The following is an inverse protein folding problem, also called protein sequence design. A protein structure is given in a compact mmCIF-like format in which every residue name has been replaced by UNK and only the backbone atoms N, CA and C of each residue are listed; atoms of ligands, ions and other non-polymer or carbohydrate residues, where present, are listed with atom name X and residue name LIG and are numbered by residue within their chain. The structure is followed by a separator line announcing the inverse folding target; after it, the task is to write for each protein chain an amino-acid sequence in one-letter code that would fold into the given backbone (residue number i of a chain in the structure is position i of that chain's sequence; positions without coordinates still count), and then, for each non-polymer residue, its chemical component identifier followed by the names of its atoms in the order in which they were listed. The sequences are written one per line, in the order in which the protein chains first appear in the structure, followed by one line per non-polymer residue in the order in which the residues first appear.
data_IF_550061135493
#
_entry.id   IF_550061135493
#
_cell.length_a   1.000
_cell.length_b   1.000
_cell.length_c   1.000
_cell.angle_alpha   90.00
_cell.angle_beta   90.00
_cell.angle_gamma   90.00
#
_symmetry.space_group_name_H-M   'P 1'
#
loop_
_entity.id
_entity.type
_entity.pdbx_description
1 polymer ?
#
# COMPACT_ATOMS: atom_id res chain seq x y z
N UNK A 1 35.54 -9.58 15.87
CA UNK A 1 35.82 -9.89 14.51
C UNK A 1 35.20 -8.11 14.19
N UNK A 2 36.24 -7.63 13.44
CA UNK A 2 36.16 -6.13 12.57
C UNK A 2 35.27 -6.33 11.57
N UNK A 3 33.76 -5.72 11.52
CA UNK A 3 32.94 -5.59 10.79
C UNK A 3 33.43 -5.26 9.31
N UNK A 4 33.06 -5.62 8.25
CA UNK A 4 33.89 -5.60 6.89
C UNK A 4 33.23 -3.78 6.95
N UNK A 5 34.00 -2.98 6.44
CA UNK A 5 33.62 -1.80 6.11
C UNK A 5 32.54 -1.73 5.20
N UNK A 6 31.46 -1.07 5.24
CA UNK A 6 30.42 -1.09 3.98
C UNK A 6 29.35 -2.32 4.52
N UNK A 7 28.86 -3.03 5.47
CA UNK A 7 28.25 -3.79 5.33
C UNK A 7 27.18 -3.37 6.68
N UNK A 8 25.88 -3.16 6.80
CA UNK A 8 24.65 -3.05 7.70
C UNK A 8 23.99 -4.21 7.85
N UNK A 9 23.22 -4.36 9.09
CA UNK A 9 22.50 -5.26 9.35
C UNK A 9 21.28 -4.46 9.21
N UNK A 10 20.54 -5.59 8.58
CA UNK A 10 18.98 -4.89 8.25
C UNK A 10 17.65 -4.03 9.20
N UNK A 11 17.91 -4.65 10.50
CA UNK A 11 17.09 -3.70 11.66
C UNK A 11 18.04 -1.97 11.82
N UNK A 12 19.29 -2.04 12.12
CA UNK A 12 19.90 -0.95 11.95
C UNK A 12 19.72 -0.01 10.55
N UNK A 13 19.67 -0.61 9.39
CA UNK A 13 19.56 0.12 7.87
C UNK A 13 17.94 0.69 8.26
N UNK A 14 17.26 -0.30 9.00
CA UNK A 14 15.72 0.24 8.89
C UNK A 14 15.57 1.33 9.55
N UNK A 15 16.07 1.45 10.67
CA UNK A 15 16.07 2.75 12.16
C UNK A 15 16.49 3.50 11.52
N UNK A 16 17.48 4.00 10.11
CA UNK A 16 18.19 4.57 9.81
C UNK A 16 17.91 5.02 8.42
N UNK A 17 17.14 4.59 7.61
CA UNK A 17 17.25 4.59 5.93
C UNK A 17 17.07 6.34 5.78
N UNK A 18 16.40 7.16 6.41
CA UNK A 18 16.52 8.40 6.12
C UNK A 18 17.95 9.00 6.11
N UNK A 19 19.30 8.30 6.87
CA UNK A 19 20.52 8.83 6.55
C UNK A 19 21.23 8.37 5.67
N UNK A 20 20.58 7.58 4.50
CA UNK A 20 21.28 7.10 2.93
C UNK A 20 20.42 8.33 2.43
N UNK A 21 21.70 8.84 1.54
CA UNK A 21 21.35 9.63 0.22
C UNK A 21 20.35 8.86 -0.74
N UNK A 22 21.00 7.72 -0.89
CA UNK A 22 20.10 6.80 -1.94
C UNK A 22 20.10 5.65 -1.48
N UNK A 23 18.60 4.74 -1.29
CA UNK A 23 18.53 3.24 -1.49
C UNK A 23 18.73 2.82 -2.73
N UNK A 24 19.05 2.01 -3.50
CA UNK A 24 20.03 1.19 -4.38
C UNK A 24 19.02 -0.37 -4.64
N UNK A 25 17.88 -0.96 -5.31
CA UNK A 25 17.86 -1.93 -5.51
C UNK A 25 18.80 -2.68 -6.87
N UNK A 26 19.83 -3.75 -6.41
CA UNK A 26 20.42 -3.97 -8.01
C UNK A 26 19.71 -4.84 -8.19
N UNK A 27 18.38 -5.58 -8.12
CA UNK A 27 17.77 -6.85 -8.16
C UNK A 27 17.06 -5.89 -9.81
N UNK A 28 16.41 -7.23 -10.26
CA UNK A 28 16.26 -6.90 -11.95
C UNK A 28 14.60 -5.91 -11.97
N UNK A 29 14.29 -5.84 -12.85
CA UNK A 29 13.26 -4.17 -13.23
C UNK A 29 11.61 -5.60 -12.35
N UNK A 30 11.93 -6.63 -12.74
CA UNK A 30 10.48 -7.16 -12.33
C UNK A 30 10.27 -7.73 -11.03
N UNK A 31 12.22 -8.12 -10.20
CA UNK A 31 11.71 -8.20 -8.79
C UNK A 31 11.96 -6.65 -8.24
N UNK A 32 12.15 -5.73 -8.60
CA UNK A 32 11.67 -4.72 -7.95
C UNK A 32 10.15 -4.01 -7.97
N UNK A 33 9.72 -4.04 -9.49
CA UNK A 33 8.45 -3.99 -9.15
C UNK A 33 7.08 -4.48 -8.43
N UNK A 34 7.75 -5.72 -7.87
CA UNK A 34 6.92 -6.84 -6.96
C UNK A 34 6.63 -6.14 -5.37
N UNK A 35 8.21 -5.85 -5.31
CA UNK A 35 8.21 -4.81 -4.07
C UNK A 35 9.73 -4.59 -3.76
N UNK A 36 9.76 -3.60 -3.23
CA UNK A 36 11.24 -2.97 -2.56
C UNK A 36 11.05 -1.97 -1.30
N UNK A 37 13.03 -1.21 -0.96
CA UNK A 37 12.68 -0.49 0.31
C UNK A 37 12.35 0.75 -0.65
N UNK A 38 11.02 1.31 0.54
CA UNK A 38 10.66 3.11 0.44
C UNK A 38 11.99 3.50 0.32
N UNK A 39 11.41 4.49 -1.45
CA UNK A 39 12.33 5.17 -1.65
C UNK A 39 13.51 4.65 -2.50
N UNK A 40 13.41 3.86 -2.80
CA UNK A 40 14.37 2.79 -3.56
C UNK A 40 14.69 3.34 -5.05
N UNK A 41 16.15 3.19 -5.58
CA UNK A 41 16.38 3.83 -7.20
C UNK A 41 16.45 1.91 -7.63
N UNK A 42 15.85 1.82 -8.68
CA UNK A 42 16.09 0.31 -9.20
C UNK A 42 17.83 0.54 -10.44
N UNK A 43 18.55 -0.28 -9.81
CA UNK A 43 20.15 -0.23 -10.66
C UNK A 43 20.38 -1.54 -11.02
N UNK A 44 19.50 -2.16 -11.62
CA UNK A 44 19.63 -3.69 -12.22
C UNK A 44 20.68 -3.81 -12.03
N UNK A 45 22.03 -4.83 -11.49
CA UNK A 45 23.18 -5.42 -12.28
C UNK A 45 23.15 -6.35 -13.12
N UNK A 46 21.88 -6.92 -13.21
CA UNK A 46 21.46 -7.93 -14.13
C UNK A 46 19.74 -7.94 -14.28
N UNK A 47 19.68 -7.32 -15.58
CA UNK A 47 18.21 -6.71 -16.04
C UNK A 47 17.57 -8.28 -15.80
N UNK A 48 16.02 -8.49 -16.35
CA UNK A 48 15.19 -9.73 -16.33
C UNK A 48 15.83 -10.51 -17.10
N UNK A 49 16.15 -10.16 -18.77
CA UNK A 49 16.35 -11.19 -19.21
C UNK A 49 18.15 -11.63 -19.33
N UNK A 50 18.64 -10.99 -18.60
CA UNK A 50 20.17 -11.60 -18.42
C UNK A 50 19.92 -12.01 -17.05
N UNK A 51 19.08 -12.15 -16.04
CA UNK A 51 19.00 -13.11 -14.78
C UNK A 51 18.50 -13.88 -15.28
N UNK A 52 17.54 -14.05 -16.27
CA UNK A 52 16.69 -15.39 -16.60
C UNK A 52 18.20 -16.11 -17.34
N UNK A 53 19.25 -15.50 -18.09
CA UNK A 53 19.88 -16.14 -18.69
C UNK A 53 20.86 -17.34 -18.04
N UNK A 54 21.79 -15.82 -16.57
CA UNK A 54 22.45 -16.93 -15.86
C UNK A 54 21.46 -18.33 -15.08
N UNK A 55 20.25 -17.34 -13.92
CA UNK A 55 19.31 -18.60 -13.87
C UNK A 55 19.55 -19.61 -14.41
N UNK A 56 19.37 -19.61 -15.96
CA UNK A 56 19.45 -21.09 -17.11
C UNK A 56 20.49 -22.00 -16.59
N UNK A 57 21.42 -21.02 -17.23
CA UNK A 57 22.64 -21.47 -17.17
C UNK A 57 23.63 -22.33 -15.75
N UNK A 58 23.10 -21.93 -14.47
CA UNK A 58 23.02 -22.16 -13.13
C UNK A 58 22.59 -23.43 -13.28
N UNK A 59 21.55 -23.83 -13.71
CA UNK A 59 20.85 -25.20 -13.63
C UNK A 59 20.52 -25.69 -14.58
N UNK A 60 20.74 -25.66 -15.83
CA UNK A 60 21.19 -26.78 -16.72
C UNK A 60 22.61 -26.84 -17.10
N UNK A 61 23.15 -25.90 -17.03
CA UNK A 61 24.95 -26.40 -17.21
C UNK A 61 26.05 -26.32 -16.30
N UNK A 62 26.18 -25.50 -15.57
CA UNK A 62 27.45 -25.56 -14.95
C UNK A 62 27.35 -24.30 -14.17
N UNK A 63 27.07 -24.48 -12.87
CA UNK A 63 27.64 -23.09 -11.91
C UNK A 63 28.32 -22.21 -12.10
N UNK A 64 29.87 -22.89 -12.38
CA UNK A 64 31.19 -21.86 -13.20
C UNK A 64 30.85 -21.24 -13.95
N UNK A 65 30.11 -21.56 -15.08
CA UNK A 65 30.11 -20.55 -16.71
C UNK A 65 28.84 -19.63 -16.14
N UNK A 66 27.44 -20.40 -15.57
CA UNK A 66 26.94 -19.15 -14.85
C UNK A 66 27.27 -18.28 -14.05
N UNK A 67 28.30 -17.95 -13.19
CA UNK A 67 29.15 -17.02 -12.29
C UNK A 67 30.19 -16.34 -13.37
N UNK A 68 30.65 -17.18 -14.46
CA UNK A 68 31.67 -16.62 -15.21
C UNK A 68 31.16 -15.37 -16.49
N UNK A 69 29.78 -15.92 -16.65
CA UNK A 69 29.04 -15.06 -17.39
C UNK A 69 28.38 -13.95 -16.50
N UNK A 70 27.30 -14.55 -15.28
CA UNK A 70 27.06 -13.27 -14.60
C UNK A 70 27.92 -12.08 -14.02
N UNK A 71 29.35 -12.88 -14.09
CA UNK A 71 30.06 -11.64 -13.35
C UNK A 71 30.66 -10.70 -14.85
N UNK A 72 30.56 -11.10 -15.65
CA UNK A 72 30.57 -10.28 -16.89
C UNK A 72 29.54 -9.15 -17.09
N UNK A 73 28.39 -9.65 -17.48
CA UNK A 73 27.44 -9.04 -17.21
C UNK A 73 26.96 -8.29 -16.66
N UNK A 74 27.35 -7.97 -14.83
CA UNK A 74 26.95 -8.13 -13.95
C UNK A 74 28.34 -6.62 -13.97
N UNK A 75 29.66 -6.54 -14.21
CA UNK A 75 30.85 -5.75 -14.58
C UNK A 75 29.65 -4.54 -15.35
N UNK A 76 29.49 -5.32 -17.12
CA UNK A 76 29.47 -4.42 -17.57
C UNK A 76 28.09 -3.15 -17.44
N UNK A 77 27.33 -3.64 -16.74
CA UNK A 77 25.89 -3.08 -16.19
C UNK A 77 26.33 -1.84 -15.18
N UNK A 78 27.05 -2.28 -14.16
CA UNK A 78 27.81 -1.57 -13.22
C UNK A 78 28.54 -0.51 -13.75
N UNK A 79 29.44 -0.37 -15.25
CA UNK A 79 29.73 0.38 -15.13
C UNK A 79 28.96 1.24 -16.31
N UNK A 80 27.96 1.34 -16.59
CA UNK A 80 27.02 1.73 -17.68
C UNK A 80 26.45 2.59 -15.81
N UNK A 81 26.13 2.24 -15.13
CA UNK A 81 25.62 3.29 -13.94
C UNK A 81 26.48 4.21 -13.77
N UNK A 82 27.77 3.73 -13.75
CA UNK A 82 28.66 4.60 -12.84
C UNK A 82 28.89 6.21 -14.26
N UNK A 83 28.76 6.10 -15.57
CA UNK A 83 29.08 6.22 -16.70
C UNK A 83 27.94 7.70 -16.51
N UNK A 84 26.38 6.95 -15.93
CA UNK A 84 25.35 7.07 -15.91
C UNK A 84 24.56 8.34 -14.82
N UNK A 85 24.20 6.95 -14.27
CA UNK A 85 23.16 7.39 -12.87
C UNK A 85 24.02 7.67 -11.97
N UNK A 86 25.57 7.94 -11.54
CA UNK A 86 25.96 7.95 -10.58
C UNK A 86 27.14 9.12 -10.83
N UNK A 87 27.20 9.43 -12.22
CA UNK A 87 28.66 10.73 -12.68
C UNK A 87 28.36 11.59 -12.45
N UNK A 88 27.23 12.06 -11.43
CA UNK A 88 27.17 13.39 -10.99
C UNK A 88 27.21 13.34 -9.13
N UNK A 89 27.72 12.07 -8.97
CA UNK A 89 27.27 12.16 -7.23
C UNK A 89 28.17 12.51 -6.53
N UNK A 90 28.02 13.28 -5.31
CA UNK A 90 29.07 14.11 -4.72
C UNK A 90 30.36 13.06 -3.71
N UNK A 91 31.17 13.73 -3.60
CA UNK A 91 32.06 12.87 -2.85
C UNK A 91 31.79 12.09 -1.67
N UNK A 92 30.79 12.74 -1.30
CA UNK A 92 30.03 12.08 0.25
C UNK A 92 29.19 11.45 0.39
N UNK A 93 28.72 11.29 -1.30
CA UNK A 93 27.37 10.63 -0.90
C UNK A 93 27.50 9.27 -0.62
N UNK A 94 26.68 9.00 0.84
CA UNK A 94 26.12 7.44 1.08
C UNK A 94 24.98 6.55 0.55
N UNK A 95 25.55 5.75 -0.22
CA UNK A 95 24.75 4.77 -0.79
C UNK A 95 24.19 3.64 0.05
N UNK A 96 23.00 3.18 -0.24
CA UNK A 96 22.76 1.71 0.52
C UNK A 96 22.12 0.81 -0.81
N UNK A 97 22.99 -0.34 -0.84
CA UNK A 97 23.03 -1.16 -1.87
C UNK A 97 22.29 -2.35 -1.37
N UNK A 98 21.38 -2.81 -2.13
CA UNK A 98 20.61 -4.03 -1.94
C UNK A 98 20.19 -5.28 -2.94
N UNK A 99 20.49 -6.40 -2.73
CA UNK A 99 19.89 -7.10 -3.91
C UNK A 99 19.18 -8.39 -3.19
N UNK A 100 19.05 -9.67 -3.82
CA UNK A 100 17.77 -10.55 -3.06
C UNK A 100 18.19 -10.90 -1.93
N UNK A 101 19.52 -11.44 -1.47
CA UNK A 101 19.80 -12.09 -0.34
C UNK A 101 21.18 -11.31 0.18
N UNK A 102 21.92 -9.85 0.23
CA UNK A 102 23.18 -9.41 0.35
C UNK A 102 23.90 -10.31 -0.23
N UNK A 103 24.08 -11.02 -1.39
CA UNK A 103 25.38 -11.46 -1.97
C UNK A 103 25.93 -11.20 -2.83
N UNK A 104 26.83 -12.18 -3.90
CA UNK A 104 27.49 -11.38 -4.99
C UNK A 104 27.17 -9.84 -5.76
N UNK A 105 25.70 -9.63 -5.67
CA UNK A 105 25.56 -8.84 -6.79
C UNK A 105 25.28 -7.44 -6.30
N UNK A 106 24.67 -7.40 -5.24
CA UNK A 106 25.11 -6.32 -4.52
C UNK A 106 26.42 -5.90 -3.74
N UNK A 107 27.08 -6.66 -3.08
CA UNK A 107 28.80 -6.76 -2.81
C UNK A 107 29.44 -5.89 -4.43
N UNK A 108 29.17 -6.82 -5.03
CA UNK A 108 29.97 -6.15 -6.56
C UNK A 108 29.60 -4.43 -6.49
N UNK A 109 28.31 -4.33 -6.65
CA UNK A 109 28.58 -2.78 -6.82
C UNK A 109 28.99 -1.99 -5.69
N UNK A 110 28.53 -2.65 -4.53
CA UNK A 110 29.11 -1.23 -3.18
C UNK A 110 30.91 -1.68 -3.27
N UNK A 111 31.23 -2.65 -3.64
CA UNK A 111 32.67 -3.18 -3.60
C UNK A 111 33.34 -1.72 -4.68
N UNK A 112 32.36 -1.87 -5.83
CA UNK A 112 32.99 -0.72 -6.55
C UNK A 112 32.86 0.88 -6.31
N UNK A 113 31.78 1.30 -5.85
CA UNK A 113 31.44 2.36 -5.15
C UNK A 113 32.33 3.31 -4.18
N UNK A 114 32.89 2.24 -3.25
CA UNK A 114 33.46 2.27 -2.47
C UNK A 114 35.17 2.47 -2.67
N UNK A 115 35.58 2.01 -3.75
CA UNK A 115 37.03 2.12 -4.54
C UNK A 115 36.84 3.50 -4.89
N UNK A 116 35.71 3.70 -5.74
CA UNK A 116 35.68 5.15 -5.94
C UNK A 116 35.96 6.54 -5.19
N UNK A 117 35.12 6.03 -3.59
CA UNK A 117 35.66 6.82 -2.50
C UNK A 117 34.18 7.33 -2.10
N UNK A 118 33.15 6.59 -2.54
CA UNK A 118 31.90 6.96 -1.60
C UNK A 118 31.74 6.16 -0.18
N UNK A 119 30.86 6.54 0.25
CA UNK A 119 30.52 5.79 1.82
C UNK A 119 29.63 4.82 1.35
N UNK A 120 29.68 3.66 0.41
CA UNK A 120 28.71 2.52 -0.14
C UNK A 120 28.37 1.64 1.08
N UNK A 121 27.23 1.39 1.66
CA UNK A 121 26.95 0.44 2.18
C UNK A 121 26.29 -1.16 1.53
N UNK A 122 26.28 -2.30 2.17
CA UNK A 122 25.93 -3.36 1.61
C UNK A 122 24.94 -3.66 2.94
N UNK A 123 23.65 -3.91 2.16
CA UNK A 123 22.36 -4.28 3.46
C UNK A 123 22.61 -5.79 3.20
N UNK A 124 23.00 -6.21 4.72
CA UNK A 124 23.35 -7.48 5.08
C UNK A 124 21.72 -8.10 5.10
N UNK A 125 21.84 -9.40 4.26
CA UNK A 125 20.90 -10.59 3.75
C UNK A 125 20.18 -9.86 3.01
N UNK A 126 19.77 -8.93 2.61
CA UNK A 126 19.59 -8.12 1.51
C UNK A 126 18.01 -8.00 2.05
N UNK A 127 17.22 -8.06 1.03
CA UNK A 127 15.65 -7.64 0.23
C UNK A 127 15.13 -8.75 1.57
N UNK A 128 15.77 -9.99 1.47
CA UNK A 128 14.57 -10.98 2.30
C UNK A 128 15.60 -10.85 3.58
N UNK A 129 16.23 -10.20 4.24
CA UNK A 129 16.51 -9.77 5.77
C UNK A 129 15.13 -8.11 5.77
N UNK A 130 15.64 -7.61 4.78
CA UNK A 130 14.24 -6.03 4.77
C UNK A 130 12.85 -7.35 5.06
N UNK A 131 12.17 -7.74 4.16
CA UNK A 131 11.30 -8.26 4.42
C UNK A 131 10.60 -8.98 5.94
N UNK A 132 12.09 -9.78 6.39
CA UNK A 132 12.16 -10.40 7.49
C UNK A 132 11.55 -9.17 8.58
N UNK A 133 12.25 -8.05 8.55
CA UNK A 133 11.91 -7.28 9.58
C UNK A 133 10.52 -6.41 9.57
N UNK A 134 10.36 -6.12 8.19
CA UNK A 134 8.91 -5.49 7.71
C UNK A 134 7.86 -6.27 8.46
N UNK A 135 7.98 -7.29 8.53
CA UNK A 135 6.63 -8.57 8.90
C UNK A 135 7.17 -8.48 10.37
N UNK A 136 8.02 -8.28 10.68
CA UNK A 136 8.12 -8.35 12.20
C UNK A 136 7.35 -7.52 12.69
N UNK A 137 8.17 -6.07 12.12
CA UNK A 137 7.42 -4.74 13.16
C UNK A 137 6.07 -4.39 12.66
N UNK A 138 5.81 -5.25 11.91
CA UNK A 138 4.31 -5.38 11.47
C UNK A 138 3.44 -5.86 12.24
N UNK A 139 3.83 -6.84 13.09
CA UNK A 139 3.16 -7.32 14.27
C UNK A 139 3.69 -6.58 15.72
N UNK A 140 4.14 -5.52 15.73
CA UNK A 140 4.57 -5.01 16.68
C UNK A 140 3.96 -3.47 16.88
N UNK A 141 4.37 -2.45 15.50
CA UNK A 141 4.16 -1.21 15.59
C UNK A 141 2.57 -0.91 15.99
N UNK A 142 1.82 -1.24 15.48
CA UNK A 142 0.34 -1.41 15.48
C UNK A 142 -0.14 -1.08 16.99
N UNK A 143 0.43 -2.29 18.10
CA UNK A 143 0.65 -2.33 19.46
C UNK A 143 1.11 -0.73 20.38
N UNK A 144 2.03 -0.30 19.82
CA UNK A 144 2.47 0.89 20.09
C UNK A 144 1.45 2.23 19.83
N UNK A 145 0.29 2.33 19.31
CA UNK A 145 -0.18 3.17 18.30
C UNK A 145 -1.70 3.18 18.91
N UNK A 146 -2.47 4.61 18.85
CA UNK A 146 -3.66 4.94 19.52
C UNK A 146 -4.52 5.34 18.04
N UNK A 147 -4.94 4.58 17.89
CA UNK A 147 -6.12 4.58 16.88
C UNK A 147 -7.44 5.25 17.21
N UNK A 148 -7.82 5.91 16.17
CA UNK A 148 -9.67 6.46 15.98
C UNK A 148 -10.16 5.82 14.80
N UNK A 149 -11.02 4.99 14.84
CA UNK A 149 -11.58 4.58 13.99
C UNK A 149 -12.48 5.07 13.40
N UNK A 150 -12.61 5.25 11.63
CA UNK A 150 -13.53 6.49 11.02
C UNK A 150 -14.56 5.17 10.98
N UNK A 151 -15.65 5.37 11.01
CA UNK A 151 -17.01 3.99 10.55
C UNK A 151 -17.53 5.07 10.09
N UNK A 152 -18.43 4.01 9.02
CA UNK A 152 -19.88 4.88 8.03
C UNK A 152 -20.20 4.36 7.05
N UNK A 153 -21.68 4.03 6.69
CA UNK A 153 -21.94 3.10 5.97
C UNK A 153 -21.21 3.05 4.47
N UNK A 154 -21.72 2.77 3.15
CA UNK A 154 -20.70 3.17 2.13
C UNK A 154 -21.39 4.42 1.87
N UNK A 155 -20.44 4.71 1.32
CA UNK A 155 -20.34 6.53 0.32
C UNK A 155 -20.61 7.23 1.66
N UNK A 156 -20.43 7.50 2.37
CA UNK A 156 -20.25 8.39 3.53
C UNK A 156 -18.70 9.37 3.86
N UNK A 157 -17.81 9.05 2.95
CA UNK A 157 -16.91 9.76 2.18
C UNK A 157 -16.20 9.84 3.44
N UNK A 158 -15.69 8.59 3.75
CA UNK A 158 -14.75 8.57 4.75
C UNK A 158 -13.11 8.69 4.36
N UNK A 159 -12.76 8.28 3.15
CA UNK A 159 -11.31 8.44 2.25
C UNK A 159 -11.19 10.01 2.32
N UNK A 160 -12.64 10.74 2.19
CA UNK A 160 -12.64 12.42 2.22
C UNK A 160 -12.26 13.07 3.35
N UNK A 161 -12.47 12.29 4.14
CA UNK A 161 -12.59 12.80 6.01
C UNK A 161 -10.91 13.02 5.94
N UNK A 162 -10.91 11.36 5.63
CA UNK A 162 -9.04 11.08 5.69
C UNK A 162 -8.06 11.93 5.52
N UNK A 163 -8.71 12.61 4.05
CA UNK A 163 -7.62 13.46 3.25
C UNK A 163 -7.97 14.97 4.17
N UNK A 164 -9.13 15.21 4.46
CA UNK A 164 -9.35 16.55 5.07
C UNK A 164 -8.74 16.78 6.56
N UNK A 165 -8.15 15.50 7.16
CA UNK A 165 -7.30 15.37 8.24
C UNK A 165 -5.77 15.44 8.02
N UNK A 166 -5.57 14.79 7.47
CA UNK A 166 -4.08 14.93 6.61
C UNK A 166 -4.01 16.30 6.25
N UNK A 167 -4.58 17.11 5.37
CA UNK A 167 -4.26 18.77 5.16
C UNK A 167 -4.28 18.96 6.35
N UNK A 168 -4.83 18.88 7.50
CA UNK A 168 -4.77 19.57 8.78
C UNK A 168 -3.32 18.96 9.85
N UNK A 169 -2.57 17.97 9.40
CA UNK A 169 -1.62 17.82 9.97
C UNK A 169 -1.57 16.37 11.34
N UNK A 170 -2.98 15.96 11.12
CA UNK A 170 -3.04 14.90 11.54
C UNK A 170 -2.83 13.47 11.25
N UNK A 171 -2.33 12.86 11.90
CA UNK A 171 -1.64 11.69 11.46
C UNK A 171 -2.86 10.34 10.69
N UNK A 172 -2.87 9.94 9.40
CA UNK A 172 -3.70 9.66 8.90
C UNK A 172 -2.84 7.88 8.37
N UNK A 173 -3.91 6.82 8.55
CA UNK A 173 -3.58 5.57 7.35
C UNK A 173 -4.65 5.42 6.82
N UNK A 174 -4.81 5.51 5.35
CA UNK A 174 -5.90 5.32 4.45
C UNK A 174 -5.63 3.85 3.51
N UNK A 175 -6.25 2.87 4.12
CA UNK A 175 -5.96 1.56 3.97
C UNK A 175 -6.22 1.26 2.07
N UNK A 176 -7.54 2.21 2.20
CA UNK A 176 -7.98 2.02 0.62
C UNK A 176 -7.36 2.34 -0.77
N UNK A 177 -6.38 3.80 0.16
CA UNK A 177 -5.63 4.26 -0.43
C UNK A 177 -3.98 3.49 -1.22
N UNK A 178 -3.71 2.81 -0.15
CA UNK A 178 -2.88 2.00 -0.20
C UNK A 178 -2.96 0.48 -0.40
N UNK A 179 -3.93 0.69 -0.75
CA UNK A 179 -4.79 -0.83 -1.74
C UNK A 179 -4.86 -0.57 -2.94
N UNK A 180 -5.27 0.46 -3.26
CA UNK A 180 -5.51 1.11 -4.63
C UNK A 180 -6.87 0.28 -4.79
N UNK A 181 -7.75 0.23 -3.68
CA UNK A 181 -8.71 -0.38 -3.66
C UNK A 181 -10.19 0.64 -2.52
N UNK A 182 -12.06 0.57 -2.96
CA UNK A 182 -12.43 0.80 -1.75
C UNK A 182 -12.99 0.12 -1.31
N UNK A 183 -12.48 -1.07 -0.70
CA UNK A 183 -13.29 -1.74 0.05
C UNK A 183 -14.60 -2.66 -0.34
N UNK A 184 -14.93 -2.21 -1.23
CA UNK A 184 -16.69 -2.93 -1.54
C UNK A 184 -16.45 -3.83 -2.80
N UNK A 185 -17.10 -4.96 -3.38
CA UNK A 185 -17.21 -5.76 -4.63
C UNK A 185 -16.98 -4.78 -5.62
N UNK A 186 -17.73 -3.74 -5.54
CA UNK A 186 -17.15 -2.33 -6.71
C UNK A 186 -15.89 -1.53 -6.43
N UNK A 187 -15.02 -1.68 -5.69
CA UNK A 187 -14.32 -1.07 -5.24
C UNK A 187 -12.94 -0.93 -5.77
N UNK A 188 -12.78 -1.52 -7.23
CA UNK A 188 -11.51 -1.80 -8.11
C UNK A 188 -11.82 -0.50 -8.91
N UNK A 189 -10.49 0.08 -8.64
CA UNK A 189 -9.57 1.37 -9.45
C UNK A 189 -9.70 0.64 -10.82
N UNK A 190 -10.59 1.96 -11.98
CA UNK A 190 -10.04 1.21 -13.16
C UNK A 190 -8.42 1.28 -14.14
N UNK A 191 -8.03 2.57 -12.89
CA UNK A 191 -6.46 3.14 -13.72
C UNK A 191 -5.46 2.29 -12.72
N UNK A 192 -5.80 1.86 -11.76
CA UNK A 192 -4.50 1.34 -10.89
C UNK A 192 -4.68 0.05 -10.34
N UNK A 193 -4.50 -1.00 -10.73
CA UNK A 193 -4.67 -2.28 -10.58
C UNK A 193 -4.22 -2.35 -8.52
N UNK A 194 -4.87 -3.14 -8.28
CA UNK A 194 -3.59 -3.47 -6.49
C UNK A 194 -2.48 -3.68 -6.56
N UNK A 195 -1.88 -3.11 -5.85
CA UNK A 195 -0.52 -3.81 -5.50
C UNK A 195 -0.42 -5.35 -5.03
N UNK A 196 0.80 -5.75 -5.27
CA UNK A 196 0.82 -7.49 -4.48
C UNK A 196 0.51 -7.60 -2.98
N UNK A 197 0.68 -8.44 -2.12
CA UNK A 197 0.57 -8.77 -1.09
C UNK A 197 1.68 -7.72 -0.34
N UNK A 198 2.91 -8.22 -0.52
CA UNK A 198 4.19 -7.81 -0.19
C UNK A 198 4.52 -6.38 -0.34
N UNK A 199 4.61 -5.60 -1.57
CA UNK A 199 4.06 -4.53 -1.82
C UNK A 199 3.50 -3.34 -1.17
N UNK A 200 1.90 -3.75 -1.01
CA UNK A 200 0.94 -3.59 0.36
C UNK A 200 1.81 -3.65 1.80
N UNK A 201 1.94 -4.33 2.04
CA UNK A 201 2.63 -4.42 3.81
C UNK A 201 3.94 -3.71 4.02
N UNK A 202 4.71 -3.47 2.60
CA UNK A 202 6.00 -2.19 2.87
C UNK A 202 5.28 -0.89 3.02
N UNK A 203 4.12 -0.79 2.00
CA UNK A 203 3.92 0.46 1.81
C UNK A 203 3.35 1.08 3.51
N UNK A 204 2.05 0.10 3.61
CA UNK A 204 1.82 0.32 5.28
C UNK A 204 3.05 0.31 6.69
N UNK A 205 3.56 -1.04 6.04
CA UNK A 205 4.96 -0.49 7.35
C UNK A 205 5.76 0.44 7.09
N UNK A 206 5.96 1.78 6.22
CA UNK A 206 6.09 2.49 5.59
C UNK A 206 5.31 3.59 6.56
N UNK A 207 4.51 3.56 5.85
CA UNK A 207 2.98 4.97 6.89
C UNK A 207 3.25 4.40 8.18
N UNK A 208 3.29 3.16 8.42
CA UNK A 208 3.20 3.55 10.46
C UNK A 208 4.48 3.64 10.79
N UNK A 209 5.44 3.75 10.33
CA UNK A 209 6.81 3.81 11.52
C UNK A 209 7.04 5.45 10.99
N UNK A 210 6.37 5.58 10.26
CA UNK A 210 6.43 7.44 10.08
C UNK A 210 5.67 8.30 11.13
N UNK A 211 4.56 7.15 11.85
CA UNK A 211 3.98 7.94 12.64
C UNK A 211 4.97 8.13 14.10
N UNK A 212 4.08 9.40 14.55
CA UNK A 212 4.57 9.46 16.57
C UNK A 212 3.39 8.31 17.34
N UNK A 213 3.96 7.72 18.20
CA UNK A 213 3.00 6.91 18.97
C UNK A 213 2.42 8.11 20.14
N UNK A 214 2.80 8.93 20.00
CA UNK A 214 2.30 10.07 21.15
C UNK A 214 1.22 10.72 20.85
N UNK A 215 0.96 10.72 19.47
CA UNK A 215 -0.50 10.95 18.72
C UNK A 215 -1.60 10.05 18.35
N UNK A 216 -2.27 10.55 18.50
CA UNK A 216 -3.24 9.34 17.43
C UNK A 216 -3.25 9.14 15.99
N UNK A 217 -3.73 7.70 15.52
CA UNK A 217 -3.74 8.08 14.21
C UNK A 217 -5.34 7.30 13.65
N UNK A 218 -5.64 8.51 12.33
CA UNK A 218 -6.65 8.11 11.91
C UNK A 218 -7.12 7.51 11.19
N UNK A 219 -7.65 6.25 10.87
CA UNK A 219 -7.95 5.26 9.99
C UNK A 219 -9.29 4.78 9.43
N UNK A 220 -10.17 4.38 8.49
CA UNK A 220 -10.82 3.56 8.11
C UNK A 220 -11.54 2.29 8.49
N UNK A 221 -12.43 2.01 9.33
CA UNK A 221 -12.81 0.85 9.42
C UNK A 221 -12.94 -0.37 8.33
N UNK A 222 -11.99 -1.01 7.78
CA UNK A 222 -11.92 -1.98 7.10
C UNK A 222 -12.02 -3.80 7.35
N UNK A 223 -12.45 -4.33 6.35
CA UNK A 223 -12.30 -5.77 7.13
C UNK A 223 -10.72 -6.23 6.99
N UNK A 224 -11.10 -7.91 7.07
CA UNK A 224 -9.68 -8.24 7.18
C UNK A 224 -9.06 -8.19 5.67
N UNK A 225 -9.68 -8.08 4.41
CA UNK A 225 -9.80 -8.24 3.26
C UNK A 225 -9.96 -6.68 2.14
N UNK A 226 -9.38 -6.62 1.48
CA UNK A 226 -9.59 -5.05 0.85
C UNK A 226 -9.41 -5.53 -0.41
N UNK A 227 -10.16 -5.75 -1.67
CA UNK A 227 -10.16 -6.68 -2.62
C UNK A 227 -9.07 -7.53 -2.65
N UNK A 228 -8.72 -8.05 -3.38
CA UNK A 228 -7.47 -9.52 -2.76
C UNK A 228 -6.17 -9.43 -1.38
N UNK A 229 -6.41 -8.16 -1.02
CA UNK A 229 -5.14 -7.90 -0.07
C UNK A 229 -5.70 -7.88 1.28
N UNK A 230 -4.83 -8.22 2.13
CA UNK A 230 -5.08 -8.91 3.11
C UNK A 230 -4.34 -8.08 4.57
N UNK A 231 -4.96 -7.54 5.27
CA UNK A 231 -4.47 -6.52 6.04
C UNK A 231 -3.95 -6.99 7.38
N UNK A 232 -2.62 -7.00 8.17
CA UNK A 232 -2.46 -7.84 8.92
C UNK A 232 -2.80 -8.03 10.32
N UNK A 233 -2.86 -8.78 10.67
CA UNK A 233 -3.60 -9.35 11.79
C UNK A 233 -3.47 -8.28 13.00
N UNK A 234 -2.43 -7.74 13.53
CA UNK A 234 -2.02 -7.33 14.74
C UNK A 234 -3.03 -5.76 14.81
N UNK A 235 -2.67 -5.04 13.44
CA UNK A 235 -3.13 -3.88 13.21
C UNK A 235 -4.76 -4.21 13.16
N UNK A 236 -5.63 -4.53 12.55
CA UNK A 236 -6.59 -5.02 12.43
C UNK A 236 -7.66 -5.46 14.45
N UNK A 237 -6.68 -6.35 14.72
CA UNK A 237 -6.92 -6.23 16.29
C UNK A 237 -6.89 -4.79 17.38
N UNK A 238 -5.56 -3.85 17.08
CA UNK A 238 -5.84 -3.21 17.52
C UNK A 238 -6.57 -2.05 17.05
N UNK A 239 -7.27 -1.44 15.99
CA UNK A 239 -8.45 -1.30 15.59
C UNK A 239 -9.60 -1.44 15.66
N UNK A 240 -9.90 -2.86 16.04
CA UNK A 240 -11.03 -3.76 16.69
C UNK A 240 -11.55 -2.99 17.84
N UNK A 241 -10.18 -2.50 18.68
CA UNK A 241 -10.08 -2.32 20.46
C UNK A 241 -10.57 -0.94 20.01
N UNK A 242 -9.76 -0.39 19.24
CA UNK A 242 -9.93 1.47 19.45
C UNK A 242 -11.31 2.60 19.25
N UNK A 243 -11.17 3.64 19.55
CA UNK A 243 -12.68 4.41 19.43
C UNK A 243 -12.96 4.97 18.42
N UNK A 244 -14.20 4.42 18.03
CA UNK A 244 -14.94 4.75 17.13
C UNK A 244 -15.56 6.20 16.65
N UNK A 245 -15.31 6.71 15.87
CA UNK A 245 -15.97 8.00 15.17
C UNK A 245 -16.98 8.01 13.78
N UNK A 246 -18.12 7.97 14.08
CA UNK A 246 -18.97 7.74 13.35
C UNK A 246 -19.82 8.40 12.26
N UNK A 247 -19.21 8.31 11.22
CA UNK A 247 -19.88 9.61 10.40
C UNK A 247 -21.50 8.95 9.96
N UNK A 248 -22.16 10.30 10.33
CA UNK A 248 -23.79 10.30 10.13
C UNK A 248 -23.97 11.05 8.50
N UNK A 249 -24.67 10.56 7.49
CA UNK A 249 -24.37 11.27 6.00
C UNK A 249 -25.57 11.06 5.58
N UNK A 250 -26.85 11.52 5.08
CA UNK A 250 -27.89 11.62 4.62
C UNK A 250 -27.90 10.80 3.47
N UNK A 251 -28.99 9.83 3.27
CA UNK A 251 -28.96 8.79 2.20
C UNK A 251 -28.62 9.72 0.63
N UNK A 252 -29.20 10.88 0.40
CA UNK A 252 -29.05 11.55 -1.04
C UNK A 252 -27.80 12.15 -1.20
N UNK A 253 -27.23 12.56 0.25
CA UNK A 253 -25.84 12.61 -0.15
C UNK A 253 -24.96 11.97 -0.24
N UNK A 254 -25.21 10.40 0.43
CA UNK A 254 -24.05 9.17 0.51
C UNK A 254 -24.38 8.57 -1.35
N UNK A 255 -25.54 9.56 -1.93
CA UNK A 255 -25.64 8.92 -3.33
C UNK A 255 -25.02 9.55 -4.46
N UNK A 256 -25.04 10.82 -4.06
CA UNK A 256 -24.44 11.68 -4.97
C UNK A 256 -22.74 11.88 -5.00
N UNK A 257 -21.77 11.40 -3.55
CA UNK A 257 -20.89 10.89 -3.13
C UNK A 257 -20.12 9.85 -4.07
N UNK A 258 -20.94 8.48 -4.35
CA UNK A 258 -20.78 7.45 -4.73
C UNK A 258 -21.28 7.66 -6.49
N UNK A 259 -21.80 8.24 -6.70
CA UNK A 259 -21.91 8.47 -8.52
C UNK A 259 -20.90 9.20 -8.85
N UNK A 260 -20.36 10.35 -7.99
CA UNK A 260 -18.88 11.08 -8.37
C UNK A 260 -18.29 10.30 -8.53
N UNK A 261 -17.45 9.34 -7.34
CA UNK A 261 -16.89 8.54 -7.12
C UNK A 261 -16.84 7.27 -8.17
N UNK A 262 -17.82 6.79 -8.58
CA UNK A 262 -18.03 5.66 -9.35
C UNK A 262 -18.38 6.19 -10.89
N UNK A 263 -18.28 7.25 -11.16
CA UNK A 263 -18.95 7.96 -12.34
C UNK A 263 -18.15 7.56 -13.53
N UNK A 264 -17.65 6.22 -13.71
CA UNK A 264 -16.55 5.20 -14.60
C UNK A 264 -17.61 4.31 -15.06
N UNK A 265 -18.60 3.93 -14.37
CA UNK A 265 -19.57 3.14 -14.65
C UNK A 265 -20.68 3.36 -15.51
N UNK A 266 -20.92 5.06 -15.15
CA UNK A 266 -22.00 5.47 -16.35
C UNK A 266 -21.21 5.90 -17.52
N UNK A 267 -19.86 5.95 -17.86
CA UNK A 267 -19.41 5.57 -19.15
C UNK A 267 -19.14 4.00 -19.89
N UNK A 268 -19.05 3.03 -18.52
CA UNK A 268 -19.03 1.37 -18.97
C UNK A 268 -19.99 0.52 -18.24
N UNK A 269 -20.98 0.84 -18.24
CA UNK A 269 -22.01 -0.08 -18.04
C UNK A 269 -21.71 -1.59 -18.18
N UNK A 270 -21.19 -1.93 -19.40
CA UNK A 270 -20.99 -3.22 -19.28
C UNK A 270 -20.34 -3.69 -17.98
N UNK A 271 -19.23 -2.92 -17.76
CA UNK A 271 -18.17 -3.31 -16.34
C UNK A 271 -19.26 -3.41 -15.33
N UNK A 272 -19.74 -2.48 -15.34
CA UNK A 272 -20.73 -2.14 -14.19
C UNK A 272 -21.74 -3.91 -13.75
N UNK A 273 -22.30 -4.37 -15.37
CA UNK A 273 -23.33 -5.56 -15.23
C UNK A 273 -22.47 -6.59 -14.69
N UNK A 274 -21.45 -6.64 -15.42
CA UNK A 274 -20.10 -7.72 -15.03
C UNK A 274 -19.98 -7.83 -13.66
N UNK A 275 -19.68 -6.51 -12.91
CA UNK A 275 -19.42 -6.63 -11.28
C UNK A 275 -20.37 -7.07 -10.63
N UNK A 276 -21.86 -6.65 -11.08
CA UNK A 276 -23.11 -6.86 -10.53
C UNK A 276 -23.76 -8.07 -10.19
N UNK A 277 -22.91 -9.35 -11.54
CA UNK A 277 -23.19 -10.44 -11.54
C UNK A 277 -22.40 -11.06 -9.94
N UNK A 278 -21.25 -10.39 -9.49
CA UNK A 278 -20.83 -11.19 -8.21
C UNK A 278 -21.86 -11.25 -6.95
N UNK A 279 -23.21 -10.29 -6.98
CA UNK A 279 -24.12 -9.97 -6.38
C UNK A 279 -25.03 -11.22 -6.70
N UNK A 280 -25.38 -12.32 -7.78
CA UNK A 280 -25.99 -13.14 -7.55
C UNK A 280 -26.30 -14.04 -6.64
N UNK A 281 -25.14 -14.36 -6.17
CA UNK A 281 -25.35 -15.50 -5.00
C UNK A 281 -26.01 -15.00 -3.89
N UNK A 282 -25.49 -13.75 -3.54
CA UNK A 282 -26.39 -13.19 -2.32
C UNK A 282 -27.78 -12.64 -2.50
N UNK A 283 -28.50 -12.03 -3.75
CA UNK A 283 -29.60 -11.31 -3.46
C UNK A 283 -30.42 -12.16 -5.14
N UNK A 284 -29.69 -13.55 -5.50
CA UNK A 284 -30.53 -14.07 -6.86
C UNK A 284 -30.40 -12.80 -8.30
N UNK A 285 -30.93 -13.58 -9.29
CA UNK A 285 -31.10 -13.17 -10.57
C UNK A 285 -31.76 -12.31 -10.78
N UNK A 286 -32.76 -12.09 -10.12
CA UNK A 286 -34.20 -11.08 -10.77
C UNK A 286 -33.38 -9.89 -10.08
N UNK A 287 -32.95 -10.02 -9.07
CA UNK A 287 -32.52 -8.48 -8.48
C UNK A 287 -31.30 -8.14 -9.06
N UNK A 288 -30.45 -8.69 -9.24
CA UNK A 288 -29.20 -8.20 -9.71
C UNK A 288 -29.76 -7.68 -11.20
N UNK A 289 -30.48 -8.67 -12.13
CA UNK A 289 -31.02 -7.87 -13.26
C UNK A 289 -31.90 -6.94 -13.44
N UNK A 290 -32.93 -6.35 -12.12
CA UNK A 290 -33.46 -5.40 -12.26
C UNK A 290 -32.50 -4.28 -11.77
N UNK A 291 -31.44 -4.29 -11.06
CA UNK A 291 -30.35 -3.18 -10.64
C UNK A 291 -29.77 -2.74 -12.28
N UNK A 292 -29.01 -4.21 -12.73
CA UNK A 292 -28.73 -3.83 -14.58
C UNK A 292 -29.57 -2.99 -15.21
N UNK A 293 -31.52 -3.26 -15.08
CA UNK A 293 -31.97 -2.59 -16.03
C UNK A 293 -32.01 -0.95 -15.53
N UNK A 294 -31.74 -0.93 -14.29
CA UNK A 294 -31.82 0.63 -13.85
C UNK A 294 -30.76 1.70 -14.23
N UNK A 295 -29.59 0.53 -14.06
CA UNK A 295 -28.06 1.17 -14.71
C UNK A 295 -28.79 1.29 -16.60
N UNK A 296 -28.74 0.09 -17.64
CA UNK A 296 -29.26 0.88 -18.68
C UNK A 296 -30.01 1.77 -18.84
N UNK A 297 -31.37 1.83 -18.03
CA UNK A 297 -32.10 2.83 -18.39
C UNK A 297 -31.56 4.45 -17.60
N UNK A 298 -30.58 4.52 -17.78
CA UNK A 298 -29.89 5.71 -16.45
C UNK A 298 -30.29 6.16 -15.55
N UNK A 299 -30.99 5.71 -14.57
CA UNK A 299 -31.48 5.66 -13.29
C UNK A 299 -30.47 5.25 -12.11
N UNK A 300 -29.59 6.03 -12.32
CA UNK A 300 -28.41 5.70 -11.29
C UNK A 300 -28.67 6.13 -10.31
N UNK A 301 -29.25 7.32 -9.55
CA UNK A 301 -29.68 7.31 -8.14
C UNK A 301 -30.42 6.59 -7.53
N UNK A 302 -31.58 5.91 -8.31
CA UNK A 302 -32.79 4.83 -7.84
C UNK A 302 -31.52 3.83 -7.55
N UNK A 303 -30.84 2.92 -8.53
CA UNK A 303 -29.99 1.86 -8.58
C UNK A 303 -29.28 2.08 -6.99
N UNK A 304 -28.28 3.10 -7.16
CA UNK A 304 -27.52 3.52 -5.87
C UNK A 304 -27.77 3.14 -4.73
N UNK A 305 -28.90 4.19 -4.57
CA UNK A 305 -30.19 4.20 -3.40
C UNK A 305 -30.26 2.51 -2.96
N UNK A 306 -30.89 1.69 -3.96
CA UNK A 306 -31.24 0.63 -3.78
C UNK A 306 -29.92 -0.40 -3.34
N UNK A 307 -28.83 -0.87 -3.98
CA UNK A 307 -27.66 -0.84 -3.89
C UNK A 307 -27.21 -0.46 -2.62
N UNK A 308 -27.30 0.86 -1.83
CA UNK A 308 -27.12 1.09 -0.17
C UNK A 308 -28.17 0.38 0.62
N UNK A 309 -29.50 0.55 0.22
CA UNK A 309 -30.14 0.15 1.19
C UNK A 309 -30.62 -1.23 1.26
N UNK A 310 -30.20 -2.44 0.57
CA UNK A 310 -30.60 -3.72 0.50
C UNK A 310 -29.25 -4.31 0.18
N UNK A 311 -27.97 -3.83 0.03
CA UNK A 311 -27.05 -4.76 0.28
C UNK A 311 -25.81 -4.11 0.99
N UNK A 312 -25.45 -3.08 0.59
CA UNK A 312 -24.14 -2.00 1.79
C UNK A 312 -24.80 -2.04 2.71
N UNK A 313 -25.57 -1.64 3.20
CA UNK A 313 -25.92 -0.69 4.81
C UNK A 313 -26.35 -2.22 6.12
N UNK A 314 -26.69 -3.13 5.32
CA UNK A 314 -27.05 -4.21 6.25
C UNK A 314 -25.92 -4.87 6.14
N UNK A 315 -24.78 -5.24 5.54
CA UNK A 315 -23.88 -6.16 5.35
C UNK A 315 -22.72 -4.91 6.02
N UNK A 316 -22.92 -3.70 5.89
CA UNK A 316 -21.81 -2.89 6.60
C UNK A 316 -22.13 -2.82 8.00
N UNK A 317 -23.48 -2.88 8.77
CA UNK A 317 -24.36 -2.61 9.84
C UNK A 317 -23.87 -3.76 10.85
N UNK A 318 -23.67 -5.22 10.13
CA UNK A 318 -23.96 -6.72 10.56
C UNK A 318 -22.22 -6.63 10.86
N UNK A 319 -21.37 -6.22 10.11
CA UNK A 319 -19.76 -6.16 10.17
C UNK A 319 -19.26 -5.19 10.97
N UNK A 320 -19.71 -4.13 11.15
CA UNK A 320 -18.80 -3.39 12.50
C UNK A 320 -19.42 -3.61 13.95
N UNK A 321 -21.10 -4.17 13.74
CA UNK A 321 -21.30 -4.08 15.21
C UNK A 321 -20.71 -5.64 15.61
N UNK A 322 -20.26 -6.74 14.93
CA UNK A 322 -19.90 -7.68 14.81
C UNK A 322 -18.24 -7.45 15.55
N UNK A 323 -17.42 -6.51 15.08
CA UNK A 323 -15.97 -6.53 14.52
C UNK A 323 -15.17 -5.34 15.54
N UNK A 324 -16.00 -4.05 15.89
CA UNK A 324 -15.89 -3.46 16.06
C UNK A 324 -16.62 -2.70 17.57
N UNK A 325 -15.81 -3.36 18.50
CA UNK A 325 -16.53 -3.48 20.23
C UNK A 325 -16.92 -1.58 20.42
N UNK A 326 -15.72 -0.71 20.28
CA UNK A 326 -16.60 0.77 20.72
C UNK A 326 -17.30 1.51 19.61
N UNK A 327 -18.36 0.54 18.60
CA UNK A 327 -18.95 1.04 17.58
C UNK A 327 -20.52 1.72 18.32
N UNK A 328 -20.77 0.93 19.68
CA UNK A 328 -22.42 1.25 19.99
C UNK A 328 -21.67 2.22 20.50
N UNK A 329 -20.40 2.86 21.52
CA UNK A 329 -20.45 4.06 21.88
C UNK A 329 -19.35 4.96 20.71
N UNK A 330 -19.17 4.96 19.53
CA UNK A 330 -18.88 6.08 18.41
C UNK A 330 -19.36 7.18 19.02
N UNK A 331 -18.25 8.02 18.75
CA UNK A 331 -18.79 9.60 18.66
C UNK A 331 -19.61 9.92 17.36
N UNK A 332 -20.72 10.65 17.37
CA UNK A 332 -21.52 10.64 15.92
C UNK A 332 -20.87 11.65 14.93
N UNK A 333 -20.75 12.05 14.50
CA UNK A 333 -19.91 12.93 13.34
C UNK A 333 -20.60 13.16 12.16
N UNK A 334 -21.90 13.92 12.09
CA UNK A 334 -22.64 14.78 11.46
C UNK A 334 -22.51 15.23 10.36
N UNK A 335 -22.22 14.79 8.89
CA UNK A 335 -21.76 15.31 7.26
C UNK A 335 -23.33 15.87 6.72
N UNK A 336 -23.65 17.06 6.92
CA UNK A 336 -24.67 17.45 6.27
C UNK A 336 -24.74 18.01 4.81
N UNK A 337 -23.70 17.72 4.18
CA UNK A 337 -23.48 17.79 2.43
C UNK A 337 -21.66 17.36 1.87
N UNK A 338 -22.12 16.80 0.40
CA UNK A 338 -21.07 16.25 -0.19
C UNK A 338 -19.92 17.23 0.06
N UNK A 339 -20.24 18.97 0.02
CA UNK A 339 -19.09 19.49 0.24
C UNK A 339 -17.01 19.33 0.55
N UNK A 340 -16.18 19.21 -0.16
CA UNK A 340 -14.80 19.56 0.90
C UNK A 340 -15.14 20.57 1.94
N UNK A 341 -15.75 21.28 1.57
CA UNK A 341 -16.03 22.19 2.90
C UNK A 341 -16.48 21.88 4.36
N UNK A 342 -17.69 20.91 4.11
CA UNK A 342 -18.23 20.07 5.62
C UNK A 342 -16.82 19.08 6.06
N UNK A 343 -16.68 18.28 5.14
CA UNK A 343 -15.52 17.57 5.62
C UNK A 343 -14.36 18.06 6.07
N UNK A 344 -13.73 19.55 5.71
CA UNK A 344 -12.91 19.87 6.16
C UNK A 344 -13.33 20.64 7.87
N UNK A 345 -14.53 21.11 7.89
CA UNK A 345 -15.35 21.30 8.94
C UNK A 345 -14.82 20.36 10.30
N UNK A 346 -15.24 19.32 9.81
CA UNK A 346 -15.58 17.62 10.79
C UNK A 346 -14.24 17.70 10.74
N UNK A 347 -13.39 17.59 9.86
CA UNK A 347 -11.40 17.30 10.16
C UNK A 347 -11.51 18.46 11.52
N UNK A 348 -11.58 19.94 11.99
CA UNK A 348 -11.34 20.71 12.60
C UNK A 348 -11.95 20.56 13.69
N UNK A 349 -13.17 19.67 13.96
CA UNK A 349 -13.41 19.21 15.28
C UNK A 349 -12.85 18.25 15.54
N UNK A 350 -11.94 17.29 14.87
CA UNK A 350 -11.50 15.85 15.34
C UNK A 350 -10.00 16.66 15.67
N UNK A 351 -9.43 17.43 15.37
CA UNK A 351 -7.80 17.47 15.50
C UNK A 351 -8.04 18.89 17.01
N UNK A 352 -9.18 19.71 17.03
CA UNK A 352 -8.91 20.67 18.34
C UNK A 352 -9.24 20.21 19.55
#
# INVERSE_FOLDING_TARGET
MKREHGIVEATEALRALESFDTIIDVRSEGEFAEDHVPGAINCPVLNNAERAEVGTLDRQQSSFEARRRGAALVARNIARHLEGRFADKPRDWHPLVYCWRGGGRSAALTHVLARVGWRAQQLDGGYRAYRRAVMAELETLPLAMEFNVITGTTGSGKSRLLQALASQGAQVLDLEALACHRGSVLGGLPSQPQPGQKAFETQLWDALRRCDPARPVFVESESRKIGNLRVPDALLTRMRESACIRLDVPLPVRVRLLRDEYAHFERDPATLATQLDCLVPLHGHDKVSAWKSLAEQHAWDTMVEQLLREHYDPAYLRSIARNFRASGQARELPIASDDTAAYAAAARELVN
#
